data_IF_615231973773
#
_entry.id   IF_615231973773
#
_cell.length_a   1.000
_cell.length_b   1.000
_cell.length_c   1.000
_cell.angle_alpha   90.00
_cell.angle_beta   90.00
_cell.angle_gamma   90.00
#
_symmetry.space_group_name_H-M   'P 1'
#
loop_
_entity.id
_entity.type
_entity.pdbx_description
1 polymer ?
#
# COMPACT_ATOMS: atom_id res chain seq x y z
N UNK A 1 -1.54 -29.82 -19.03
CA UNK A 1 -1.09 -29.26 -17.83
C UNK A 1 -1.01 -27.40 -18.11
N UNK A 2 -2.58 -26.92 -17.08
CA UNK A 2 -3.19 -26.37 -17.53
C UNK A 2 -2.61 -24.47 -17.44
N UNK A 3 -2.61 -23.90 -18.22
CA UNK A 3 -2.25 -22.62 -18.42
C UNK A 3 -2.53 -21.86 -17.31
N UNK A 4 -2.78 -21.83 -16.05
CA UNK A 4 -3.44 -21.32 -14.74
C UNK A 4 -2.08 -21.44 -14.12
N UNK A 5 -1.24 -22.55 -14.30
CA UNK A 5 -0.33 -23.08 -12.87
C UNK A 5 0.88 -21.86 -13.32
N UNK A 6 1.19 -21.73 -14.72
CA UNK A 6 2.50 -21.45 -15.61
C UNK A 6 2.39 -19.52 -15.36
N UNK A 7 1.34 -19.24 -15.41
CA UNK A 7 1.12 -17.70 -15.18
C UNK A 7 0.87 -17.03 -13.90
N UNK A 8 1.26 -17.49 -12.73
CA UNK A 8 0.60 -17.42 -11.66
C UNK A 8 2.21 -15.87 -11.09
N UNK A 9 1.49 -15.05 -10.60
CA UNK A 9 2.43 -14.19 -9.66
C UNK A 9 3.41 -14.68 -9.23
N UNK A 10 4.57 -14.39 -9.30
CA UNK A 10 5.61 -14.92 -8.01
C UNK A 10 4.80 -14.87 -6.44
N UNK A 11 5.19 -15.67 -5.76
CA UNK A 11 4.97 -15.51 -4.67
C UNK A 11 6.14 -16.16 -3.35
N UNK A 12 6.29 -14.81 -2.93
CA UNK A 12 7.72 -15.16 -2.33
C UNK A 12 7.66 -16.32 -0.84
N UNK A 13 9.07 -17.01 -1.18
CA UNK A 13 9.53 -18.43 -0.11
C UNK A 13 9.32 -18.04 1.11
N UNK A 14 8.72 -16.98 2.30
CA UNK A 14 8.61 -16.58 3.65
C UNK A 14 7.01 -16.74 3.28
N UNK A 15 6.23 -16.73 2.25
CA UNK A 15 4.71 -16.54 2.29
C UNK A 15 4.48 -15.24 2.58
N UNK A 16 2.97 -15.75 3.25
CA UNK A 16 2.38 -14.44 3.78
C UNK A 16 2.97 -13.46 5.05
N UNK A 17 3.94 -13.88 5.68
CA UNK A 17 4.70 -13.37 6.59
C UNK A 17 5.40 -11.97 6.44
N UNK A 18 6.00 -12.32 4.99
CA UNK A 18 5.72 -10.87 4.58
C UNK A 18 5.33 -9.94 4.28
N UNK A 19 4.18 -9.88 4.23
CA UNK A 19 3.01 -9.15 3.61
C UNK A 19 2.09 -8.77 4.76
N UNK A 20 2.71 -9.09 6.50
CA UNK A 20 2.13 -8.78 7.83
C UNK A 20 2.56 -7.68 8.57
N UNK A 21 2.68 -6.36 8.32
CA UNK A 21 3.36 -5.33 9.13
C UNK A 21 3.30 -5.44 10.71
N UNK A 22 3.60 -5.92 11.74
CA UNK A 22 3.49 -5.82 12.64
C UNK A 22 3.99 -4.89 13.63
N UNK A 23 4.62 -3.74 13.51
CA UNK A 23 5.49 -2.66 13.65
C UNK A 23 5.09 -1.08 14.16
N UNK A 24 5.04 -0.73 15.17
CA UNK A 24 4.50 0.64 15.57
C UNK A 24 5.43 1.63 15.24
N UNK A 25 5.20 2.20 14.51
CA UNK A 25 6.14 3.60 14.65
C UNK A 25 5.05 5.19 14.65
N UNK A 26 4.95 5.89 15.45
CA UNK A 26 4.78 7.09 15.00
C UNK A 26 5.66 8.15 14.56
N UNK A 27 5.15 8.59 13.43
CA UNK A 27 5.62 10.11 13.06
C UNK A 27 5.98 11.05 14.06
N UNK A 28 6.99 12.01 14.05
CA UNK A 28 6.82 13.05 14.82
C UNK A 28 5.55 14.51 14.07
N UNK A 29 5.45 15.16 15.10
CA UNK A 29 5.07 16.25 14.58
C UNK A 29 6.12 17.56 13.49
N UNK A 30 7.35 17.67 13.97
CA UNK A 30 8.28 18.02 12.73
C UNK A 30 8.26 17.39 11.11
N UNK A 31 8.22 16.19 11.42
CA UNK A 31 7.71 15.22 10.09
C UNK A 31 6.63 15.55 9.16
N UNK A 32 5.66 15.45 9.83
CA UNK A 32 4.38 16.12 9.73
C UNK A 32 4.27 17.84 9.10
N UNK A 33 4.92 18.14 9.76
CA UNK A 33 4.86 19.79 9.21
C UNK A 33 5.63 20.01 7.94
N UNK A 34 7.05 19.09 7.72
CA UNK A 34 7.59 19.00 6.45
C UNK A 34 6.51 18.50 5.30
N UNK A 35 6.41 17.34 5.48
CA UNK A 35 5.24 17.07 4.89
C UNK A 35 4.13 17.96 4.24
N UNK A 36 3.16 18.44 5.56
CA UNK A 36 2.63 19.70 5.56
C UNK A 36 2.87 20.67 4.39
N UNK A 37 4.11 20.96 4.73
CA UNK A 37 4.82 22.23 4.20
C UNK A 37 4.89 22.16 2.55
N UNK A 38 5.24 20.95 2.19
CA UNK A 38 5.31 20.41 0.69
C UNK A 38 3.94 20.27 0.19
N UNK A 39 3.15 19.79 0.36
CA UNK A 39 1.67 19.31 -0.10
C UNK A 39 1.28 20.18 -0.28
N UNK A 40 1.22 21.54 0.65
CA UNK A 40 0.38 22.73 0.47
C UNK A 40 0.93 23.29 -0.44
N UNK A 41 1.68 23.13 -1.58
CA UNK A 41 2.20 23.90 -2.79
C UNK A 41 1.65 22.74 -4.10
N UNK A 42 0.71 21.44 -3.31
CA UNK A 42 0.62 20.84 -4.54
C UNK A 42 -1.16 20.45 -4.36
N UNK A 43 -2.09 20.76 -5.78
CA UNK A 43 -3.47 21.47 -5.60
C UNK A 43 -4.30 20.47 -4.96
N UNK A 44 -4.63 20.39 -3.64
CA UNK A 44 -5.55 20.19 -2.92
C UNK A 44 -5.36 18.46 -2.53
N UNK A 45 -3.99 18.03 -2.46
CA UNK A 45 -3.29 17.12 -1.41
C UNK A 45 -2.85 17.42 -0.30
N UNK A 46 -3.28 16.12 0.49
CA UNK A 46 -3.15 16.40 2.11
C UNK A 46 -2.49 14.80 2.18
N UNK A 47 -1.80 14.95 3.41
CA UNK A 47 -1.13 13.43 3.64
C UNK A 47 -0.69 13.54 5.28
N UNK A 48 -0.80 12.10 5.58
CA UNK A 48 -0.65 12.07 7.04
C UNK A 48 0.04 11.10 6.83
N UNK A 49 1.00 10.62 8.43
CA UNK A 49 2.01 10.30 8.89
C UNK A 49 1.12 8.74 9.08
N UNK A 50 1.24 7.31 8.74
CA UNK A 50 0.31 6.30 9.62
C UNK A 50 1.14 5.91 10.67
N UNK A 51 0.62 5.75 11.47
CA UNK A 51 1.45 4.80 13.05
C UNK A 51 2.09 3.54 13.13
N UNK A 52 2.81 3.19 11.38
CA UNK A 52 3.34 2.49 11.27
C UNK A 52 5.02 2.58 10.86
N UNK A 53 6.16 1.34 10.89
CA UNK A 53 6.85 1.34 10.27
C UNK A 53 7.11 0.17 8.83
N UNK A 54 7.45 1.16 7.73
CA UNK A 54 7.26 0.36 6.13
C UNK A 54 9.07 -0.03 6.20
N UNK A 55 8.89 -0.68 5.24
CA UNK A 55 10.35 -1.59 4.69
C UNK A 55 10.54 -0.71 3.38
N UNK A 56 11.92 -0.12 3.31
CA UNK A 56 12.26 0.09 1.99
C UNK A 56 13.57 -0.20 1.35
N UNK A 57 14.61 0.23 0.63
CA UNK A 57 15.98 0.27 0.19
C UNK A 57 16.49 1.51 0.11
N UNK A 58 17.54 1.73 0.98
CA UNK A 58 18.12 3.44 0.61
C UNK A 58 19.83 2.51 0.49
N UNK A 59 20.39 2.85 -0.79
CA UNK A 59 21.53 2.50 -1.28
C UNK A 59 21.62 0.80 -1.33
N UNK A 60 22.28 0.24 -0.34
CA UNK A 60 22.74 -1.16 -0.25
C UNK A 60 22.03 -2.07 0.92
N UNK A 61 21.19 -0.53 1.54
CA UNK A 61 20.92 -0.90 2.93
C UNK A 61 19.49 -1.22 2.92
N UNK A 62 18.54 -2.44 3.80
CA UNK A 62 17.24 -2.61 4.42
C UNK A 62 17.16 -1.00 5.28
N UNK A 63 16.53 -0.39 4.88
CA UNK A 63 15.78 0.71 6.48
C UNK A 63 14.10 0.37 6.52
N UNK A 64 13.95 0.93 7.51
CA UNK A 64 12.58 0.93 8.04
C UNK A 64 11.83 2.72 8.57
N UNK A 65 11.39 2.86 8.04
CA UNK A 65 10.80 4.70 8.03
C UNK A 65 9.55 4.46 8.04
N UNK A 66 8.68 5.91 8.12
CA UNK A 66 7.37 6.24 7.92
C UNK A 66 6.65 5.56 7.02
N UNK A 67 5.37 5.15 6.63
CA UNK A 67 4.74 5.65 5.44
C UNK A 67 3.99 6.48 5.76
N UNK A 68 3.47 7.41 4.66
CA UNK A 68 2.40 8.66 4.40
C UNK A 68 1.52 8.17 3.43
N UNK A 69 0.54 8.29 4.15
CA UNK A 69 -1.01 8.03 3.08
C UNK A 69 -1.45 9.69 2.85
N UNK A 70 -1.60 9.79 1.42
CA UNK A 70 -2.13 10.59 0.82
C UNK A 70 -4.34 10.53 0.37
N UNK A 71 -4.17 11.69 0.08
CA UNK A 71 -5.53 12.04 -0.17
C UNK A 71 -6.03 11.67 -1.37
N UNK A 72 -7.17 11.53 -2.12
CA UNK A 72 -7.42 11.23 -3.56
C UNK A 72 -8.66 11.96 -3.89
N UNK A 73 -7.78 12.97 -5.09
CA UNK A 73 -9.39 14.03 -4.83
C UNK A 73 -9.62 14.02 -6.85
N UNK A 74 -9.24 12.61 -7.54
CA UNK A 74 -8.86 12.09 -8.62
C UNK A 74 -8.11 12.44 -9.42
N UNK A 75 -6.97 12.93 -8.68
CA UNK A 75 -5.91 13.51 -8.60
C UNK A 75 -5.40 12.36 -10.01
N UNK A 76 -4.75 12.83 -10.92
CA UNK A 76 -4.10 11.80 -12.38
C UNK A 76 -3.05 11.13 -11.76
N UNK A 77 -2.48 9.67 -12.31
CA UNK A 77 -1.71 8.83 -12.36
C UNK A 77 -0.02 9.75 -12.18
N UNK A 78 -0.06 10.25 -13.08
CA UNK A 78 1.78 10.91 -13.24
C UNK A 78 2.08 12.17 -11.90
N UNK A 79 0.77 13.20 -11.36
CA UNK A 79 1.09 13.59 -10.70
C UNK A 79 1.22 12.87 -9.52
N UNK A 80 -0.10 11.69 -8.70
CA UNK A 80 0.57 10.88 -7.95
C UNK A 80 1.76 9.97 -7.75
N UNK A 81 2.42 9.83 -8.99
CA UNK A 81 3.49 8.97 -8.79
C UNK A 81 4.63 10.35 -8.77
N UNK A 82 5.18 11.63 -9.13
CA UNK A 82 5.84 12.95 -9.36
C UNK A 82 5.60 13.32 -7.66
N UNK A 83 4.77 13.21 -6.79
CA UNK A 83 4.37 13.54 -5.35
C UNK A 83 4.99 12.50 -4.54
N UNK A 84 4.81 11.14 -4.87
CA UNK A 84 5.28 10.18 -4.18
C UNK A 84 6.23 10.00 -4.04
N UNK A 85 7.17 10.04 -5.55
CA UNK A 85 8.82 10.28 -5.59
C UNK A 85 8.91 11.05 -4.79
N UNK A 86 8.92 12.46 -5.41
CA UNK A 86 9.05 13.63 -4.49
C UNK A 86 9.80 13.02 -2.64
N UNK A 87 7.79 12.74 -2.28
CA UNK A 87 8.28 12.57 -0.80
C UNK A 87 9.51 11.55 -0.19
N UNK A 88 9.40 10.32 -1.10
CA UNK A 88 10.14 9.23 -0.80
C UNK A 88 11.63 9.39 -0.88
N UNK A 89 12.05 10.62 -1.58
CA UNK A 89 13.36 10.70 -1.97
C UNK A 89 13.49 12.03 -1.46
N UNK A 90 12.66 13.12 -1.20
CA UNK A 90 12.99 14.44 -0.55
C UNK A 90 13.69 14.33 1.36
N UNK A 91 12.50 13.34 1.64
CA UNK A 91 12.24 13.15 3.11
C UNK A 91 13.01 11.77 3.72
N UNK A 92 14.18 11.48 4.07
CA UNK A 92 14.75 9.99 4.82
C UNK A 92 14.41 9.36 5.50
N UNK A 93 12.77 10.39 6.39
CA UNK A 93 11.77 9.24 7.14
C UNK A 93 11.05 8.67 6.39
N UNK A 94 11.06 8.74 5.05
CA UNK A 94 9.78 8.37 3.99
C UNK A 94 10.25 6.75 3.72
N UNK A 95 9.58 6.00 3.68
CA UNK A 95 10.08 4.53 3.14
C UNK A 95 8.77 4.38 2.32
N UNK A 96 7.64 4.56 2.44
CA UNK A 96 6.36 4.64 1.40
C UNK A 96 5.72 5.50 1.17
N UNK A 97 4.91 5.55 0.17
CA UNK A 97 3.56 6.83 -0.15
C UNK A 97 2.48 5.66 -0.66
N UNK A 98 1.36 6.39 0.35
CA UNK A 98 0.36 5.01 -0.32
C UNK A 98 -0.67 5.79 -0.60
N UNK A 99 -1.95 5.89 -1.25
CA UNK A 99 -3.15 6.80 -1.60
C UNK A 99 -4.55 5.93 -0.54
N UNK A 100 -4.99 6.61 0.44
CA UNK A 100 -6.48 5.98 0.12
C UNK A 100 -7.36 6.60 -0.95
N UNK A 101 -7.53 5.69 -1.79
CA UNK A 101 -8.64 5.96 -2.59
C UNK A 101 -10.32 6.50 -2.42
N UNK A 102 -10.54 7.63 -3.07
CA UNK A 102 -11.64 8.46 -3.48
C UNK A 102 -11.97 8.94 -1.91
N UNK A 103 -11.03 9.44 -1.44
CA UNK A 103 -11.09 10.07 -0.28
C UNK A 103 -10.72 11.67 -0.05
N UNK A 104 -11.32 12.75 -0.34
CA UNK A 104 -10.93 13.88 -0.40
C UNK A 104 -10.21 14.44 0.99
N UNK A 105 -10.66 13.76 1.90
CA UNK A 105 -10.02 14.68 3.55
C UNK A 105 -10.01 13.85 4.48
N UNK A 106 -8.55 13.56 4.56
CA UNK A 106 -7.88 12.96 5.54
C UNK A 106 -8.12 13.13 6.67
N UNK A 107 -8.58 14.32 7.50
CA UNK A 107 -9.43 14.95 8.53
C UNK A 107 -10.35 14.07 9.18
N UNK A 108 -11.04 13.47 8.23
CA UNK A 108 -11.78 12.91 9.05
C UNK A 108 -11.49 11.66 9.59
N UNK A 109 -10.71 10.96 9.01
CA UNK A 109 -9.80 9.63 9.27
C UNK A 109 -8.93 10.14 10.69
N UNK A 110 -9.07 8.94 11.08
CA UNK A 110 -8.59 8.79 12.64
C UNK A 110 -7.72 7.26 12.20
N UNK A 111 -6.02 7.43 11.53
CA UNK A 111 -5.47 6.25 11.70
C UNK A 111 -5.31 5.70 12.86
N UNK A 112 -5.34 4.58 13.57
CA UNK A 112 -4.94 3.94 14.96
C UNK A 112 -3.99 2.88 15.06
N UNK A 113 -3.10 2.83 15.74
CA UNK A 113 -1.93 1.75 15.41
C UNK A 113 -3.01 0.51 16.44
N UNK A 114 -3.53 -0.97 15.59
CA UNK A 114 -4.51 -1.40 16.56
C UNK A 114 -3.84 -2.81 16.94
N UNK A 115 -2.62 -2.93 17.06
CA UNK A 115 -1.91 -4.20 16.95
C UNK A 115 -1.84 -5.40 16.53
N UNK A 116 -1.64 -6.65 15.89
CA UNK A 116 -1.39 -7.37 15.16
C UNK A 116 -0.38 -8.53 15.39
N UNK A 117 -1.30 -9.59 15.33
CA UNK A 117 -0.26 -11.41 16.21
C UNK A 117 0.17 -11.38 14.70
N UNK A 118 1.63 -12.17 14.34
CA UNK A 118 1.86 -13.22 13.62
C UNK A 118 1.01 -15.05 13.74
N UNK A 119 -0.48 -14.69 13.78
CA UNK A 119 -1.14 -15.81 14.32
C UNK A 119 -2.02 -16.54 12.89
N UNK A 120 -2.92 -17.44 12.90
CA UNK A 120 -3.27 -18.16 11.66
C UNK A 120 -5.10 -17.06 11.69
N UNK A 121 -5.08 -16.87 12.46
CA UNK A 121 -6.61 -15.40 12.61
C UNK A 121 -5.97 -14.02 11.11
N UNK A 122 -4.92 -14.07 11.15
CA UNK A 122 -4.22 -13.29 10.73
C UNK A 122 -3.54 -13.31 9.15
N UNK A 123 -3.49 -14.53 9.44
CA UNK A 123 -3.03 -15.19 7.72
C UNK A 123 -4.65 -15.65 6.98
N UNK A 124 -5.25 -16.07 7.46
CA UNK A 124 -6.94 -16.13 6.98
C UNK A 124 -7.25 -15.32 6.67
N UNK A 125 -7.05 -14.00 7.58
CA UNK A 125 -7.83 -12.61 6.56
C UNK A 125 -7.02 -12.70 5.65
N UNK A 126 -5.51 -12.27 5.77
CA UNK A 126 -4.92 -12.10 4.89
C UNK A 126 -5.50 -12.71 3.71
N UNK A 127 -5.14 -14.15 3.23
CA UNK A 127 -5.70 -15.27 2.36
C UNK A 127 -7.00 -14.47 2.28
N UNK A 128 -7.75 -14.54 2.23
CA UNK A 128 -9.40 -14.40 2.11
C UNK A 128 -9.01 -12.57 1.22
N UNK A 129 -8.60 -11.88 1.79
CA UNK A 129 -8.49 -10.39 1.56
C UNK A 129 -7.50 -10.53 0.22
N UNK A 130 -6.56 -11.46 0.15
CA UNK A 130 -5.30 -11.76 -1.31
C UNK A 130 -6.36 -12.46 -2.17
N UNK A 131 -7.60 -13.23 -2.11
CA UNK A 131 -8.29 -14.24 -2.91
C UNK A 131 -9.61 -12.94 -3.58
N UNK A 132 -10.39 -12.43 -2.84
CA UNK A 132 -11.08 -11.28 -3.25
C UNK A 132 -10.58 -10.36 -4.12
N UNK A 133 -9.18 -9.89 -3.93
CA UNK A 133 -8.56 -8.79 -4.76
C UNK A 133 -8.29 -9.61 -6.29
N UNK A 134 -7.54 -11.03 -6.25
CA UNK A 134 -7.16 -11.51 -6.92
C UNK A 134 -8.23 -12.32 -7.79
N UNK A 135 -9.26 -12.43 -7.10
CA UNK A 135 -10.85 -12.92 -8.18
C UNK A 135 -11.45 -11.52 -9.08
N UNK A 136 -11.04 -10.48 -8.45
CA UNK A 136 -11.58 -9.50 -9.48
C UNK A 136 -10.73 -8.97 -10.54
N UNK A 137 -9.65 -8.89 -10.33
CA UNK A 137 -8.21 -8.25 -11.11
C UNK A 137 -8.29 -9.43 -12.14
N UNK A 138 -8.75 -10.90 -11.81
CA UNK A 138 -8.48 -12.24 -12.77
C UNK A 138 -9.87 -11.92 -13.80
N UNK A 139 -11.44 -11.66 -13.09
CA UNK A 139 -12.38 -11.31 -13.49
C UNK A 139 -12.38 -10.24 -14.80
N UNK A 140 -11.87 -8.79 -14.50
CA UNK A 140 -11.29 -7.87 -14.94
C UNK A 140 -10.31 -8.15 -16.21
N UNK A 141 -9.75 -9.59 -16.74
CA UNK A 141 -8.67 -9.63 -17.48
C UNK A 141 -7.35 -8.94 -16.92
N UNK A 142 -7.14 -8.44 -15.32
CA UNK A 142 -5.69 -7.43 -15.26
C UNK A 142 -4.66 -8.23 -14.73
N UNK A 143 -5.17 -9.75 -14.50
CA UNK A 143 -4.36 -10.79 -13.81
C UNK A 143 -2.92 -10.88 -14.88
N UNK A 144 -2.87 -11.01 -15.70
CA UNK A 144 -1.58 -11.10 -16.32
C UNK A 144 -0.81 -10.26 -17.18
N UNK A 145 -1.67 -8.44 -16.87
CA UNK A 145 -1.01 -7.40 -17.10
C UNK A 145 -0.40 -6.75 -15.98
N UNK A 146 -0.56 -7.34 -15.01
CA UNK A 146 0.55 -6.77 -13.44
C UNK A 146 1.15 -7.62 -13.31
N UNK A 147 2.56 -7.24 -12.92
CA UNK A 147 3.59 -8.47 -12.98
C UNK A 147 3.67 -9.10 -11.46
N UNK A 148 2.90 -8.29 -10.81
CA UNK A 148 2.84 -8.97 -9.26
C UNK A 148 1.67 -8.16 -8.48
N UNK A 149 1.39 -8.48 -7.78
CA UNK A 149 -0.22 -7.95 -6.72
C UNK A 149 0.17 -8.33 -5.52
N UNK A 150 0.88 -7.78 -4.40
CA UNK A 150 1.21 -8.21 -3.20
C UNK A 150 -0.28 -7.52 -3.01
N UNK A 151 -0.84 -8.08 -1.45
CA UNK A 151 -1.69 -7.63 -0.73
C UNK A 151 -1.32 -7.75 0.40
N UNK A 152 -1.06 -6.60 1.18
CA UNK A 152 -0.26 -6.50 2.56
C UNK A 152 -1.18 -6.26 3.36
N UNK A 153 -1.21 -6.49 4.85
CA UNK A 153 -2.14 -6.60 5.80
C UNK A 153 -1.61 -5.17 6.60
N UNK A 154 -1.99 -4.33 6.89
CA UNK A 154 -1.77 -3.22 8.11
C UNK A 154 -2.55 -3.62 9.32
N UNK A 155 -1.91 -3.48 11.01
CA UNK A 155 -2.86 -3.18 11.30
C UNK A 155 -3.16 -1.51 12.41
N UNK A 156 -3.88 -1.18 11.32
CA UNK A 156 -4.20 -0.13 11.07
C UNK A 156 -5.93 0.27 10.81
N UNK A 157 -6.08 0.86 12.11
CA UNK A 157 -7.78 0.99 12.09
C UNK A 157 -8.24 2.16 12.57
N UNK A 158 -10.05 2.01 13.48
CA UNK A 158 -9.93 2.96 14.01
C UNK A 158 -10.52 2.45 15.96
N UNK A 159 -10.78 1.00 15.84
CA UNK A 159 -11.26 -0.20 16.92
C UNK A 159 -9.62 -0.73 16.78
N UNK A 160 -9.08 -1.56 18.08
CA UNK A 160 -8.32 -2.66 18.52
C UNK A 160 -8.53 -4.04 17.31
N UNK A 161 -9.69 -4.51 16.92
CA UNK A 161 -9.94 -5.61 15.84
C UNK A 161 -9.90 -5.29 14.73
N UNK A 162 -9.93 -4.13 13.77
CA UNK A 162 -9.86 -3.43 13.02
C UNK A 162 -8.33 -3.73 12.08
N UNK A 163 -8.54 -3.99 11.18
CA UNK A 163 -7.16 -4.05 10.13
C UNK A 163 -7.50 -3.48 8.54
N UNK A 164 -6.39 -3.15 8.19
CA UNK A 164 -6.17 -2.43 6.86
C UNK A 164 -5.53 -3.02 5.67
N UNK A 165 -5.70 -3.59 4.36
CA UNK A 165 -4.64 -3.88 3.70
C UNK A 165 -4.33 -2.90 2.71
N UNK A 166 -3.32 -2.70 2.06
CA UNK A 166 -2.22 -2.69 0.87
C UNK A 166 -2.49 -3.03 -0.42
N UNK A 167 -2.52 -2.19 -1.32
CA UNK A 167 -2.80 -3.20 -2.91
C UNK A 167 -1.62 -2.27 -3.60
N UNK A 168 -0.28 -3.37 -3.90
CA UNK A 168 1.18 -3.22 -4.28
C UNK A 168 1.00 -3.76 -5.47
N UNK A 169 -0.12 -3.27 -6.38
CA UNK A 169 0.20 -3.48 -7.96
C UNK A 169 1.72 -3.12 -8.42
N UNK A 170 2.44 -3.83 -9.08
CA UNK A 170 3.70 -3.71 -9.58
C UNK A 170 3.81 -3.91 -10.94
N UNK A 171 4.57 -3.11 -11.75
CA UNK A 171 5.06 -3.18 -13.11
C UNK A 171 6.27 -3.26 -13.64
N UNK A 172 7.12 -4.21 -14.07
CA UNK A 172 8.75 -4.54 -14.17
C UNK A 172 9.11 -5.10 -15.66
N UNK A 173 10.16 -4.52 -16.27
CA UNK A 173 10.96 -5.25 -17.38
C UNK A 173 11.95 -6.79 -16.68
N UNK A 174 12.35 -6.01 -15.64
CA UNK A 174 13.83 -6.28 -15.48
C UNK A 174 14.33 -6.58 -13.87
N UNK A 175 13.21 -6.74 -12.91
CA UNK A 175 12.65 -6.63 -11.18
C UNK A 175 13.48 -5.86 -10.48
N UNK A 176 14.87 -5.42 -11.19
CA UNK A 176 15.88 -4.56 -10.34
C UNK A 176 14.64 -3.06 -10.15
N UNK A 177 14.14 -2.67 -10.99
CA UNK A 177 13.63 -1.82 -10.99
C UNK A 177 11.89 -2.06 -11.36
N UNK A 178 10.92 -1.53 -10.57
CA UNK A 178 9.61 -1.57 -10.75
C UNK A 178 8.65 -0.03 -10.31
N UNK A 179 7.60 0.02 -10.79
CA UNK A 179 6.69 0.98 -11.12
C UNK A 179 5.68 0.78 -10.48
N UNK A 180 5.10 1.45 -9.53
CA UNK A 180 3.59 0.97 -8.99
C UNK A 180 2.99 0.96 -10.76
N UNK A 181 2.41 -0.34 -10.60
CA UNK A 181 0.88 -0.20 -11.86
C UNK A 181 0.24 0.84 -12.27
N UNK A 182 -0.38 1.72 -12.90
CA UNK A 182 -1.67 2.68 -12.80
C UNK A 182 -2.79 2.40 -13.11
N UNK A 183 -3.52 1.57 -11.80
CA UNK A 183 -4.61 0.90 -11.98
C UNK A 183 -5.98 2.17 -13.18
N UNK A 184 -6.61 0.78 -13.68
CA UNK A 184 -8.21 1.95 -13.71
C UNK A 184 -8.58 2.57 -12.87
N UNK A 185 -9.29 3.61 -12.33
CA UNK A 185 -10.08 3.97 -11.49
C UNK A 185 -11.34 3.52 -11.16
N UNK A 186 -12.13 3.04 -12.14
CA UNK A 186 -13.03 2.11 -11.99
C UNK A 186 -12.87 0.60 -11.35
N UNK A 187 -11.63 0.09 -11.73
CA UNK A 187 -11.07 -1.47 -10.98
C UNK A 187 -10.35 -1.28 -9.56
N UNK A 188 -9.96 -0.35 -9.15
CA UNK A 188 -9.59 0.28 -7.75
C UNK A 188 -10.84 0.22 -7.00
N UNK A 189 -12.09 0.86 -7.51
CA UNK A 189 -13.37 0.91 -6.97
C UNK A 189 -14.26 -0.03 -6.62
N UNK A 190 -13.60 -1.13 -7.77
CA UNK A 190 -14.44 -2.77 -7.79
C UNK A 190 -13.78 -3.41 -6.22
N UNK A 191 -12.33 -3.55 -6.80
CA UNK A 191 -11.29 -3.76 -5.63
C UNK A 191 -11.98 -3.23 -4.11
N UNK A 192 -11.85 -1.68 -3.75
CA UNK A 192 -12.98 -1.58 -2.50
C UNK A 192 -13.87 -1.86 -2.41
N UNK A 193 -14.77 -2.07 -3.11
CA UNK A 193 -15.75 -2.56 -2.58
C UNK A 193 -16.58 -3.72 -2.61
N UNK A 194 -15.35 -4.83 -3.01
CA UNK A 194 -15.10 -6.15 -2.66
C UNK A 194 -14.53 -6.54 -1.06
N UNK A 195 -13.53 -5.64 -1.25
CA UNK A 195 -12.94 -6.10 -0.08
C UNK A 195 -13.51 -5.75 0.86
N UNK A 196 -13.99 -4.13 1.27
CA UNK A 196 -14.80 -3.56 1.97
C UNK A 196 -15.69 -4.37 2.57
N UNK A 197 -15.92 -5.60 2.05
CA UNK A 197 -17.48 -6.07 2.55
C UNK A 197 -16.58 -7.35 3.45
N UNK A 198 -15.12 -7.70 4.14
CA UNK A 198 -14.82 -8.14 5.22
C UNK A 198 -14.62 -7.60 6.33
N UNK A 199 -15.15 -8.06 7.43
CA UNK A 199 -15.61 -7.26 8.19
C UNK A 199 -14.41 -5.99 9.02
N UNK A 200 -13.69 -7.29 9.22
CA UNK A 200 -12.43 -6.90 9.79
C UNK A 200 -11.67 -5.96 8.84
N UNK A 201 -11.64 -5.59 7.49
CA UNK A 201 -11.00 -4.74 6.91
C UNK A 201 -11.85 -3.23 6.78
N UNK A 202 -11.12 -2.17 7.37
CA UNK A 202 -11.51 -1.01 7.74
C UNK A 202 -11.13 -0.04 6.52
N UNK A 203 -9.49 -0.15 6.16
CA UNK A 203 -9.82 0.51 4.79
C UNK A 203 -8.41 -0.16 4.05
N UNK A 204 -9.02 0.68 2.63
CA UNK A 204 -7.75 0.10 2.07
C UNK A 204 -7.05 1.27 1.15
N UNK A 205 -5.65 0.96 1.28
CA UNK A 205 -4.44 1.49 0.54
C UNK A 205 -3.92 1.27 -0.81
N UNK A 206 -3.65 1.70 -1.62
CA UNK A 206 -3.21 1.73 -2.84
C UNK A 206 -1.57 2.46 -2.66
N UNK A 207 -0.08 1.90 -3.04
CA UNK A 207 0.87 1.56 -3.08
C UNK A 207 1.42 2.63 -4.45
N UNK A 208 1.66 3.80 -3.89
CA UNK A 208 2.21 4.84 -4.87
C UNK A 208 3.78 4.31 -4.96
N UNK A 209 4.70 3.79 -4.36
CA UNK A 209 6.08 3.78 -4.24
C UNK A 209 6.65 2.96 -5.44
N UNK A 210 7.84 3.58 -5.76
CA UNK A 210 8.09 3.24 -7.06
C UNK A 210 9.01 2.43 -5.98
N UNK A 211 9.96 1.36 -6.99
CA UNK A 211 11.72 0.66 -6.67
C UNK A 211 12.68 1.11 -7.53
N UNK A 212 13.53 1.81 -6.89
CA UNK A 212 13.68 1.97 -5.64
C UNK A 212 12.97 3.28 -5.00
N UNK A 213 12.79 3.62 -3.97
CA UNK A 213 13.12 3.69 -2.68
C UNK A 213 12.47 2.17 -1.86
N UNK A 214 11.12 2.10 -2.54
CA UNK A 214 10.39 1.12 -2.33
C UNK A 214 11.34 -0.49 -2.31
N UNK A 215 10.37 -1.53 -1.73
CA UNK A 215 10.73 -2.40 -2.78
C UNK A 215 9.20 -3.40 -3.04
N UNK A 216 9.09 -4.60 -3.25
CA UNK A 216 7.89 -5.26 -3.98
C UNK A 216 7.21 -5.44 -2.63
N UNK A 217 7.77 -6.30 -1.82
CA UNK A 217 6.74 -6.66 -0.74
C UNK A 217 7.14 -5.80 0.46
N UNK A 218 6.36 -5.68 1.49
CA UNK A 218 6.63 -4.36 2.40
C UNK A 218 7.48 -4.93 3.76
N UNK A 219 7.43 -6.62 4.14
CA UNK A 219 7.94 -7.63 5.19
C UNK A 219 7.93 -6.73 6.40
#
# INVERSE_FOLDING_TARGET
>A
MESEWVGRHPFPGPGLVVRMLAVEKKGTDKDQLEIDSYLSTQDGLSGKILPIASVGVKGDRRSYANCVVLNDIETDWNTLDRVATHLSNRFSFINRVVLLPFESDLKKWNFQFTGMQLDKKCSDLLREADFTVESVIRKLGLYNKIWQMPVVLLPIGEKENEKSIVLRPVESQEAMTANFFRMERSVLQEIKIEVLKIPEIRYLFFDLTNKPPGTIEWE
#
